data_IF_420703778877
#
_entry.id   IF_420703778877
#
_cell.length_a   1.000
_cell.length_b   1.000
_cell.length_c   1.000
_cell.angle_alpha   90.00
_cell.angle_beta   90.00
_cell.angle_gamma   90.00
#
_symmetry.space_group_name_H-M   'P 1'
#
loop_
_entity.id
_entity.type
_entity.pdbx_description
1 polymer ?
#
# COMPACT_ATOMS: atom_id res chain seq x y z
N UNK A 1 23.03 65.12 -39.01
CA UNK A 1 21.78 65.35 -39.66
C UNK A 1 20.80 63.78 -40.14
N UNK A 2 19.72 63.75 -39.53
CA UNK A 2 18.50 62.74 -39.54
C UNK A 2 18.57 61.46 -39.05
N UNK A 3 18.29 61.50 -37.81
CA UNK A 3 17.10 60.56 -37.16
C UNK A 3 16.74 59.07 -37.80
N UNK A 4 16.54 57.78 -37.24
CA UNK A 4 15.23 57.46 -37.31
C UNK A 4 14.88 56.72 -36.51
N UNK A 5 14.33 56.42 -35.04
CA UNK A 5 13.95 55.54 -34.32
C UNK A 5 13.38 54.27 -34.63
N UNK A 6 13.57 53.21 -34.60
CA UNK A 6 12.44 51.94 -34.77
C UNK A 6 13.58 50.38 -33.61
N UNK A 7 12.73 50.35 -32.99
CA UNK A 7 11.39 49.86 -32.18
C UNK A 7 11.49 48.56 -31.12
N UNK A 8 11.04 49.14 -30.23
CA UNK A 8 11.29 48.06 -29.21
C UNK A 8 10.28 46.82 -29.61
N UNK A 9 11.71 45.66 -29.66
CA UNK A 9 10.95 44.21 -29.40
C UNK A 9 11.40 43.48 -27.97
N UNK A 10 11.23 43.97 -27.19
CA UNK A 10 11.23 43.02 -25.66
C UNK A 10 11.39 41.59 -26.40
N UNK A 11 11.98 40.96 -26.26
CA UNK A 11 12.00 39.53 -27.03
C UNK A 11 11.20 38.83 -25.57
N UNK A 12 10.21 38.22 -25.38
CA UNK A 12 9.50 37.66 -24.26
C UNK A 12 10.11 36.41 -23.95
N UNK A 13 10.00 36.42 -22.45
CA UNK A 13 10.19 35.49 -21.28
C UNK A 13 9.45 34.64 -22.00
N UNK A 14 10.42 33.41 -22.85
CA UNK A 14 9.16 31.88 -22.83
C UNK A 14 10.35 31.22 -21.55
N UNK A 15 9.92 31.38 -20.61
CA UNK A 15 9.76 30.70 -18.91
C UNK A 15 8.86 29.45 -19.74
N UNK A 16 9.20 28.59 -20.26
CA UNK A 16 8.46 27.36 -20.73
C UNK A 16 7.62 27.39 -19.02
N UNK A 17 6.70 27.24 -18.37
CA UNK A 17 5.87 27.00 -17.77
C UNK A 17 5.63 25.38 -18.33
N UNK A 18 6.56 24.74 -18.41
CA UNK A 18 6.46 23.11 -18.27
C UNK A 18 5.58 22.62 -16.99
N UNK A 19 4.60 23.47 -17.09
CA UNK A 19 3.07 22.68 -16.26
C UNK A 19 3.39 21.43 -16.06
N UNK A 20 4.75 20.82 -14.82
CA UNK A 20 5.00 19.91 -14.60
C UNK A 20 3.39 19.55 -14.04
N UNK A 21 2.04 18.67 -14.74
CA UNK A 21 1.26 18.10 -14.80
C UNK A 21 1.30 17.37 -13.05
N UNK A 22 1.40 18.15 -12.01
CA UNK A 22 1.47 17.37 -10.91
C UNK A 22 0.58 15.92 -10.76
N UNK A 23 0.53 15.39 -10.80
CA UNK A 23 -0.29 14.20 -10.79
C UNK A 23 -0.46 13.76 -9.57
N UNK A 24 -2.21 14.03 -9.32
CA UNK A 24 -2.45 14.00 -7.85
C UNK A 24 -2.34 12.99 -7.43
N UNK A 25 -1.15 12.96 -6.75
CA UNK A 25 -0.33 11.54 -6.24
C UNK A 25 -1.04 11.31 -4.89
N UNK A 26 -2.06 11.01 -4.60
CA UNK A 26 -2.70 10.63 -2.96
C UNK A 26 -1.27 10.35 -2.17
N UNK A 27 -1.29 10.51 -0.92
CA UNK A 27 -0.44 10.31 -0.05
C UNK A 27 -0.22 8.91 0.80
N UNK A 28 0.36 8.62 0.95
CA UNK A 28 0.17 7.15 1.37
C UNK A 28 -0.42 7.17 2.88
N UNK A 29 -0.69 8.17 3.76
CA UNK A 29 -1.66 8.61 4.28
C UNK A 29 -3.27 7.91 3.82
N UNK A 30 -3.26 8.99 2.53
CA UNK A 30 -4.52 8.29 1.89
C UNK A 30 -5.09 7.42 1.66
N UNK A 31 -4.01 6.82 1.22
CA UNK A 31 -4.30 5.55 0.30
C UNK A 31 -4.63 4.56 1.42
N UNK A 32 -3.38 4.68 2.96
CA UNK A 32 -3.52 3.68 3.80
C UNK A 32 -3.96 4.23 5.50
N UNK A 33 -5.17 4.70 5.33
CA UNK A 33 -5.75 5.56 6.53
C UNK A 33 -5.83 4.83 7.68
N UNK A 34 -5.88 5.37 9.28
CA UNK A 34 -6.35 4.49 9.93
C UNK A 34 -7.17 2.98 10.23
N UNK A 35 -7.38 2.08 11.01
CA UNK A 35 -8.52 1.12 10.94
C UNK A 35 -8.66 0.96 12.11
N UNK A 36 -10.14 1.29 12.61
CA UNK A 36 -10.61 1.18 13.45
C UNK A 36 -11.00 -0.43 13.54
N UNK A 37 -10.39 -1.11 15.19
CA UNK A 37 -10.14 -2.32 15.25
C UNK A 37 -11.35 -3.10 14.84
N UNK A 38 -12.74 -2.40 15.09
CA UNK A 38 -14.10 -3.13 14.97
C UNK A 38 -14.75 -3.18 13.68
N UNK A 39 -13.77 -2.24 12.88
CA UNK A 39 -13.95 -2.72 10.96
C UNK A 39 -13.08 -3.39 10.55
N UNK A 40 -11.98 -4.30 11.01
CA UNK A 40 -11.15 -4.69 10.73
C UNK A 40 -11.27 -5.49 9.35
N UNK A 41 -12.49 -6.34 8.94
CA UNK A 41 -13.03 -6.41 8.19
C UNK A 41 -13.42 -6.14 7.08
N UNK A 42 -13.80 -5.00 6.90
CA UNK A 42 -13.70 -4.09 5.99
C UNK A 42 -12.65 -3.44 5.08
N UNK A 43 -11.64 -3.92 5.84
CA UNK A 43 -10.39 -3.35 5.16
C UNK A 43 -9.98 -3.75 3.74
N UNK A 44 -9.99 -2.91 2.39
CA UNK A 44 -10.00 -3.52 1.60
C UNK A 44 -8.83 -4.13 1.17
N UNK A 45 -9.02 -5.46 0.15
CA UNK A 45 -8.38 -6.70 -0.01
C UNK A 45 -8.34 -7.24 -1.37
N UNK A 46 -7.45 -7.65 -1.94
CA UNK A 46 -7.91 -8.70 -3.02
C UNK A 46 -7.33 -10.31 -2.52
N UNK A 47 -8.58 -11.18 -2.86
CA UNK A 47 -8.96 -12.30 -2.69
C UNK A 47 -8.94 -13.51 -4.11
N UNK A 48 -8.11 -14.40 -3.78
CA UNK A 48 -8.07 -15.36 -4.95
C UNK A 48 -6.86 -15.26 -6.07
N UNK A 49 -6.19 -13.76 -5.91
CA UNK A 49 -5.58 -13.81 -7.74
C UNK A 49 -4.26 -12.48 -7.18
N UNK A 50 -3.52 -12.52 -7.77
CA UNK A 50 -2.10 -11.39 -7.85
C UNK A 50 -3.18 -9.90 -8.00
N UNK A 51 -2.83 -8.85 -7.54
CA UNK A 51 -3.66 -7.26 -7.45
C UNK A 51 -3.12 -6.91 -9.11
N UNK A 52 -3.48 -6.21 -9.96
CA UNK A 52 -3.77 -4.89 -10.82
C UNK A 52 -3.11 -4.12 -10.34
N UNK A 53 -2.27 -3.46 -11.32
CA UNK A 53 -1.94 -1.74 -10.80
C UNK A 53 -2.83 -0.84 -10.24
N UNK A 54 -4.06 -1.27 -10.80
CA UNK A 54 -5.24 0.03 -10.26
C UNK A 54 -5.58 -0.29 -8.92
N UNK A 55 -5.30 -1.71 -8.30
CA UNK A 55 -5.52 -1.93 -6.80
C UNK A 55 -4.21 -1.87 -6.07
N UNK A 56 -3.03 -1.53 -6.16
CA UNK A 56 -1.95 -1.01 -5.63
C UNK A 56 -2.06 0.82 -5.74
N UNK A 57 -2.66 1.51 -6.96
CA UNK A 57 -2.69 2.50 -7.16
C UNK A 57 -3.82 3.29 -6.14
N UNK A 58 -4.52 2.28 -6.14
CA UNK A 58 -5.46 2.85 -4.79
C UNK A 58 -6.03 2.27 -3.28
N UNK A 59 -4.69 1.12 -3.17
CA UNK A 59 -4.16 0.83 -1.54
C UNK A 59 -5.03 -0.34 -1.67
N UNK A 60 -5.44 -1.14 -2.20
CA UNK A 60 -6.19 -1.95 -2.03
C UNK A 60 -5.67 -3.38 -1.70
N UNK A 61 -3.96 -3.57 -2.52
CA UNK A 61 -3.09 -4.65 -2.55
C UNK A 61 -1.57 -3.15 -2.51
N UNK A 62 -0.78 -3.83 -2.18
CA UNK A 62 1.13 -3.40 -2.10
C UNK A 62 1.71 -3.91 -2.73
N UNK A 63 1.73 -5.43 -3.43
CA UNK A 63 3.10 -5.95 -3.59
C UNK A 63 2.35 -6.04 -4.87
N UNK A 64 2.97 -5.87 -6.31
CA UNK A 64 2.80 -5.68 -7.53
C UNK A 64 3.96 -6.41 -8.08
N UNK A 65 3.43 -7.39 -8.96
CA UNK A 65 4.45 -8.55 -9.81
C UNK A 65 3.37 -8.24 -11.53
N UNK A 66 4.11 -6.88 -12.26
CA UNK A 66 3.66 -6.96 -13.22
C UNK A 66 3.99 -8.55 -14.62
N UNK A 67 4.93 -9.15 -14.41
CA UNK A 67 5.16 -10.43 -15.04
C UNK A 67 5.57 -11.44 -14.19
N UNK A 68 4.45 -12.46 -13.18
CA UNK A 68 5.03 -13.23 -12.24
C UNK A 68 5.47 -14.45 -12.96
N UNK A 69 6.29 -15.00 -12.73
CA UNK A 69 6.55 -16.20 -12.83
C UNK A 69 5.53 -17.16 -12.63
N UNK A 70 5.50 -18.24 -12.97
CA UNK A 70 4.78 -19.23 -13.16
C UNK A 70 4.21 -19.86 -11.89
N UNK A 71 5.27 -19.65 -10.92
CA UNK A 71 5.51 -20.57 -9.49
C UNK A 71 4.77 -19.27 -8.70
N UNK A 72 4.47 -17.60 -8.87
CA UNK A 72 3.91 -16.67 -7.99
C UNK A 72 2.49 -16.69 -8.32
N UNK A 73 1.67 -16.78 -6.86
CA UNK A 73 0.43 -16.95 -6.57
C UNK A 73 0.01 -16.47 -5.70
N UNK A 74 -1.38 -15.75 -5.90
CA UNK A 74 -2.20 -15.41 -4.24
C UNK A 74 -1.85 -16.74 -3.21
N UNK A 75 -1.58 -16.50 -1.71
CA UNK A 75 -1.57 -17.61 -1.04
C UNK A 75 -3.38 -18.17 -0.66
N UNK A 76 -3.94 -19.42 -0.31
CA UNK A 76 -4.73 -19.61 -0.23
C UNK A 76 -5.12 -19.50 0.81
N UNK A 77 -5.47 -18.33 0.98
CA UNK A 77 -6.44 -18.07 2.34
C UNK A 77 -7.48 -17.13 2.06
N UNK A 78 -7.95 -16.73 2.64
CA UNK A 78 -9.44 -15.46 2.71
C UNK A 78 -9.35 -14.64 3.61
N UNK A 79 -9.21 -13.12 2.81
CA UNK A 79 -8.38 -12.17 4.01
C UNK A 79 -9.84 -10.68 3.93
N UNK A 80 -9.75 -10.31 4.74
CA UNK A 80 -8.71 -9.53 5.60
C UNK A 80 -8.29 -10.30 6.69
N UNK A 81 -7.30 -10.59 7.27
CA UNK A 81 -7.00 -11.01 8.41
C UNK A 81 -6.31 -10.91 10.05
N UNK A 82 -6.64 -10.97 10.96
CA UNK A 82 -5.89 -10.13 12.01
C UNK A 82 -4.53 -11.42 12.51
N UNK A 83 -3.47 -10.41 12.40
CA UNK A 83 -2.63 -11.17 13.06
C UNK A 83 -1.80 -10.25 14.18
N UNK A 84 -0.08 -10.98 14.72
CA UNK A 84 0.42 -9.95 15.09
C UNK A 84 1.71 -10.34 14.33
N UNK A 85 2.68 -9.18 14.04
CA UNK A 85 3.40 -9.01 13.55
C UNK A 85 4.28 -8.92 14.56
N UNK A 86 5.74 -9.64 14.78
CA UNK A 86 6.93 -9.63 15.25
C UNK A 86 7.60 -8.98 14.52
N UNK A 87 8.35 -7.78 15.24
CA UNK A 87 9.28 -7.27 14.91
C UNK A 87 10.92 -7.98 15.08
N UNK A 88 11.14 -8.04 13.52
CA UNK A 88 12.24 -8.82 13.87
C UNK A 88 13.18 -9.17 14.68
N UNK A 89 13.99 -7.05 14.86
CA UNK A 89 15.33 -6.86 15.51
C UNK A 89 15.03 -7.17 17.16
N UNK A 90 13.42 -6.21 17.17
CA UNK A 90 12.86 -5.83 18.50
C UNK A 90 12.20 -7.24 19.55
N UNK A 91 11.46 -7.68 18.53
CA UNK A 91 10.56 -9.25 19.07
C UNK A 91 9.12 -8.15 19.72
N UNK A 92 8.80 -7.28 19.46
CA UNK A 92 7.90 -6.10 19.79
C UNK A 92 6.52 -7.28 19.46
N UNK A 93 5.61 -7.38 19.70
CA UNK A 93 4.58 -7.42 18.70
C UNK A 93 3.60 -6.30 18.38
N UNK A 94 2.89 -6.25 17.19
CA UNK A 94 2.02 -5.22 16.92
C UNK A 94 0.95 -5.95 16.51
N UNK A 95 -0.54 -5.43 16.94
CA UNK A 95 -1.77 -6.45 15.56
C UNK A 95 -1.93 -5.27 14.79
N UNK A 96 -2.23 -6.07 13.67
CA UNK A 96 -1.90 -5.64 11.96
C UNK A 96 -3.26 -6.22 11.33
N UNK A 97 -3.77 -5.79 10.57
CA UNK A 97 -4.58 -6.24 9.47
C UNK A 97 -3.48 -6.85 8.26
N UNK A 98 -3.64 -8.23 8.25
CA UNK A 98 -3.02 -8.77 6.73
C UNK A 98 -3.87 -8.56 5.67
N UNK A 99 -3.54 -8.16 4.25
CA UNK A 99 -4.37 -7.42 3.43
C UNK A 99 -3.68 -8.37 1.88
N UNK A 100 -2.73 -8.69 1.94
CA UNK A 100 -2.17 -9.70 0.72
C UNK A 100 -0.95 -10.13 1.58
N UNK A 101 -1.50 -11.90 0.60
CA UNK A 101 -0.22 -12.81 1.24
C UNK A 101 0.12 -13.50 -0.74
N UNK A 102 1.27 -13.19 -0.95
CA UNK A 102 1.62 -13.61 -2.24
C UNK A 102 2.59 -14.64 -1.76
N UNK A 103 2.46 -16.26 -2.56
CA UNK A 103 3.97 -17.40 -2.36
C UNK A 103 4.10 -17.66 -3.46
N UNK A 104 5.59 -17.71 -3.47
CA UNK A 104 6.86 -18.37 -4.34
C UNK A 104 6.93 -19.47 -4.40
N UNK A 105 8.02 -20.29 -4.94
CA UNK A 105 8.90 -21.53 -4.74
C UNK A 105 9.74 -20.91 -3.58
N UNK A 106 10.13 -19.83 -3.43
CA UNK A 106 11.44 -19.65 -2.44
C UNK A 106 10.57 -19.02 -1.53
N UNK A 107 9.96 -18.08 -1.02
CA UNK A 107 9.25 -17.06 -0.02
C UNK A 107 7.82 -17.04 -0.45
N UNK A 108 6.89 -16.53 0.95
CA UNK A 108 5.63 -16.31 1.09
C UNK A 108 6.18 -14.66 1.61
N UNK A 109 5.49 -13.58 0.99
CA UNK A 109 5.34 -12.46 1.60
C UNK A 109 4.30 -11.70 1.98
N UNK A 110 3.89 -11.26 3.12
CA UNK A 110 2.61 -10.84 3.78
C UNK A 110 2.69 -9.65 3.50
N UNK A 111 1.79 -8.73 2.75
CA UNK A 111 1.67 -7.16 2.82
C UNK A 111 0.10 -6.67 4.16
N UNK A 112 0.88 -6.45 4.95
CA UNK A 112 -0.39 -6.12 5.30
C UNK A 112 -0.12 -4.31 6.12
N UNK A 113 -1.65 -3.99 7.51
CA UNK A 113 -1.90 -2.44 7.49
C UNK A 113 -1.33 -2.78 9.39
N UNK A 114 -0.65 -1.55 10.07
CA UNK A 114 -0.77 -1.64 11.18
C UNK A 114 -2.22 -0.75 11.27
N UNK A 115 -2.75 -1.03 12.36
CA UNK A 115 -4.39 -0.21 13.00
C UNK A 115 -4.08 1.55 13.12
N UNK A 116 -2.92 1.67 13.01
CA UNK A 116 -2.49 3.68 13.14
C UNK A 116 -2.41 3.68 11.69
N UNK A 117 -2.50 3.21 10.94
CA UNK A 117 -2.71 3.54 9.19
C UNK A 117 -0.79 3.03 8.53
N UNK A 118 -0.89 3.45 7.61
CA UNK A 118 0.29 2.94 6.56
C UNK A 118 0.43 1.70 6.43
N UNK A 119 1.14 1.02 5.60
CA UNK A 119 1.40 -0.24 5.45
C UNK A 119 2.95 -0.54 5.44
N UNK A 120 2.72 -2.15 5.54
CA UNK A 120 3.88 -2.68 5.17
C UNK A 120 3.99 -4.43 4.61
N UNK A 121 5.62 -4.72 4.46
CA UNK A 121 5.44 -5.95 4.05
C UNK A 121 6.80 -6.68 4.46
N UNK A 122 5.90 -8.30 5.19
CA UNK A 122 7.02 -9.09 5.71
C UNK A 122 7.29 -10.49 5.30
N UNK A 123 8.30 -11.06 5.40
CA UNK A 123 8.19 -12.87 5.67
C UNK A 123 6.90 -13.45 5.91
N UNK A 124 6.28 -14.57 6.05
CA UNK A 124 5.01 -15.09 6.62
C UNK A 124 5.65 -15.58 8.03
N UNK A 125 6.74 -15.70 7.85
CA UNK A 125 7.12 -16.75 9.52
C UNK A 125 7.42 -15.20 10.55
N UNK A 126 7.10 -14.05 10.00
CA UNK A 126 6.79 -13.31 11.36
C UNK A 126 5.75 -12.24 11.91
N UNK A 127 4.61 -13.52 11.20
CA UNK A 127 3.45 -13.23 11.74
C UNK A 127 2.43 -14.65 12.37
N UNK A 128 1.73 -14.19 13.30
CA UNK A 128 1.04 -15.06 14.20
C UNK A 128 -0.64 -14.39 13.98
N UNK A 129 -0.84 -15.60 12.85
CA UNK A 129 -2.21 -14.80 12.56
C UNK A 129 -3.19 -15.72 13.59
N UNK A 130 -4.66 -14.65 14.10
CA UNK A 130 -5.11 -15.15 14.99
C UNK A 130 -6.41 -15.94 14.54
N UNK A 131 -6.79 -17.03 15.71
CA UNK A 131 -7.72 -17.71 15.38
C UNK A 131 -9.37 -17.09 15.39
N UNK A 132 -10.71 -17.16 15.05
CA UNK A 132 -11.54 -16.74 14.65
C UNK A 132 -12.11 -16.57 16.13
N UNK A 133 -11.58 -17.53 17.01
CA UNK A 133 -11.82 -17.39 19.33
C UNK A 133 -11.01 -16.53 19.73
N UNK A 134 -9.68 -16.37 18.89
CA UNK A 134 -8.47 -15.13 19.64
C UNK A 134 -9.32 -13.49 19.12
N UNK A 135 -9.66 -13.31 17.59
CA UNK A 135 -10.47 -12.43 17.14
C UNK A 135 -11.69 -12.20 18.13
N UNK A 136 -12.36 -13.43 18.40
CA UNK A 136 -13.79 -12.86 19.30
C UNK A 136 -13.03 -12.39 20.31
N UNK A 137 -12.73 -12.80 21.66
CA UNK A 137 -11.86 -12.44 22.48
C UNK A 137 -11.12 -11.38 22.50
N UNK A 138 -10.68 -10.92 21.46
CA UNK A 138 -10.31 -8.98 21.39
C UNK A 138 -10.91 -8.43 21.17
N UNK A 139 -12.07 -9.07 20.23
CA UNK A 139 -13.43 -7.91 20.27
C UNK A 139 -14.21 -7.57 21.42
N UNK A 140 -13.72 -8.54 22.21
CA UNK A 140 -14.68 -8.54 23.75
C UNK A 140 -13.62 -7.50 24.73
N UNK A 141 -13.01 -6.94 24.32
CA UNK A 141 -11.92 -5.71 24.95
C UNK A 141 -12.01 -4.23 24.21
N UNK A 142 -13.16 -4.42 23.77
CA UNK A 142 -13.54 -2.89 22.35
C UNK A 142 -14.71 -2.84 22.82
#
# INVERSE_FOLDING_TARGET
MKTQIIGIIILLVLVSCAETKQRDQKSVAELFPPIRVKEWERTPVVNGRLPTKEEIDNGTALLYYPNPGSDVKAYDMKLPKLAYYSYPKSGKKELVVVIQIVQSKQDTVVGYRPLTGLNGASVFSHFQFLTDEEVKELMEKF
#
